data_IF_944411576137
#
_entry.id   IF_944411576137
#
_cell.length_a   1.000
_cell.length_b   1.000
_cell.length_c   1.000
_cell.angle_alpha   90.00
_cell.angle_beta   90.00
_cell.angle_gamma   90.00
#
_symmetry.space_group_name_H-M   'P 1'
#
loop_
_entity.id
_entity.type
_entity.pdbx_description
1 polymer ?
#
# COMPACT_ATOMS: atom_id res chain seq x y z
N UNK A 1 -31.80 12.23 -8.86
CA UNK A 1 -30.84 11.15 -8.04
C UNK A 1 -29.41 11.36 -8.04
N UNK A 2 -29.01 12.48 -7.52
CA UNK A 2 -27.75 12.59 -7.66
C UNK A 2 -26.89 11.60 -7.27
N UNK A 3 -26.08 11.38 -7.97
CA UNK A 3 -24.86 10.34 -7.67
C UNK A 3 -23.92 10.75 -7.24
N UNK A 4 -23.64 10.84 -5.73
CA UNK A 4 -22.70 10.94 -5.05
C UNK A 4 -21.23 10.23 -5.59
N UNK A 5 -20.10 10.81 -6.29
CA UNK A 5 -19.32 9.95 -6.69
C UNK A 5 -18.57 9.35 -5.49
N UNK A 6 -18.63 7.93 -5.39
CA UNK A 6 -18.60 7.29 -4.30
C UNK A 6 -17.18 7.51 -3.54
N UNK A 7 -17.10 8.08 -2.68
CA UNK A 7 -15.75 7.98 -1.94
C UNK A 7 -14.93 6.21 -2.21
N UNK A 8 -13.98 5.65 -2.66
CA UNK A 8 -13.72 4.68 -2.70
C UNK A 8 -13.49 4.36 -1.65
N UNK A 9 -13.57 3.65 -0.50
CA UNK A 9 -13.33 3.93 0.35
C UNK A 9 -12.16 2.29 0.58
N UNK A 10 -10.86 2.01 1.87
CA UNK A 10 -10.43 0.88 1.82
C UNK A 10 -11.67 -0.43 2.50
N UNK A 11 -11.93 -1.37 1.87
CA UNK A 11 -12.31 -2.25 2.52
C UNK A 11 -11.69 -3.27 3.39
N UNK A 12 -10.48 -3.76 2.70
CA UNK A 12 -9.67 -4.14 3.86
C UNK A 12 -8.22 -3.57 4.27
N UNK A 13 -7.06 -3.67 5.61
CA UNK A 13 -6.77 -2.98 6.00
C UNK A 13 -5.61 -3.85 6.48
N UNK A 14 -4.29 -3.92 6.67
CA UNK A 14 -3.22 -4.69 7.41
C UNK A 14 -2.97 -4.08 8.49
N UNK A 15 -2.66 -4.67 9.58
CA UNK A 15 -2.53 -4.30 10.68
C UNK A 15 -0.77 -3.80 10.48
N UNK A 16 -0.27 -2.37 11.39
CA UNK A 16 0.91 -2.21 11.53
C UNK A 16 1.18 -2.47 12.75
N UNK A 17 0.69 -2.04 13.90
CA UNK A 17 0.18 -2.09 15.29
C UNK A 17 -0.81 -1.83 15.81
N UNK A 18 -0.91 -2.57 17.34
CA UNK A 18 -2.30 -2.55 18.00
C UNK A 18 -1.51 -1.67 19.56
N UNK A 19 -2.58 -1.10 19.95
CA UNK A 19 -2.26 -0.81 21.60
C UNK A 19 -3.54 -0.35 22.12
N UNK A 20 -3.62 -1.11 23.24
CA UNK A 20 -4.86 -1.29 24.25
C UNK A 20 -5.03 -0.36 25.10
N UNK A 21 -6.39 -0.20 25.47
CA UNK A 21 -6.41 1.03 26.53
C UNK A 21 -6.20 2.27 25.86
N UNK A 22 -5.76 2.53 24.27
CA UNK A 22 -5.04 3.94 23.74
C UNK A 22 -6.36 4.54 23.82
N UNK A 23 -5.88 6.12 23.54
CA UNK A 23 -6.99 7.19 23.01
C UNK A 23 -6.34 7.43 21.54
N UNK A 24 -7.01 7.41 20.35
CA UNK A 24 -7.59 7.76 19.52
C UNK A 24 -6.56 9.16 19.00
N UNK A 25 -5.63 9.48 18.19
CA UNK A 25 -5.04 10.50 17.66
C UNK A 25 -5.87 11.56 16.98
N UNK A 26 -7.18 11.07 16.43
CA UNK A 26 -7.88 11.39 15.43
C UNK A 26 -9.05 11.99 16.19
N UNK A 27 -9.90 11.41 16.91
CA UNK A 27 -11.33 11.38 17.21
C UNK A 27 -11.16 11.57 18.59
N UNK A 28 -11.37 12.66 18.98
CA UNK A 28 -11.28 12.92 20.57
C UNK A 28 -12.51 12.10 21.12
N UNK A 29 -12.18 12.18 22.08
CA UNK A 29 -12.93 10.77 23.56
C UNK A 29 -13.03 9.18 22.94
N UNK A 30 -12.73 9.38 21.62
CA UNK A 30 -12.63 7.57 21.62
C UNK A 30 -11.50 7.41 22.28
N UNK A 31 -11.87 5.84 22.67
CA UNK A 31 -10.57 5.10 23.30
C UNK A 31 -10.81 3.36 23.26
N UNK A 32 -9.70 2.72 23.64
CA UNK A 32 -10.27 1.57 23.25
C UNK A 32 -8.72 0.25 22.36
N UNK A 33 -8.98 -0.42 21.77
CA UNK A 33 -7.54 -0.70 21.31
C UNK A 33 -8.01 0.11 20.09
N UNK A 34 -6.89 0.65 19.85
CA UNK A 34 -6.32 1.70 18.55
C UNK A 34 -4.99 0.89 17.91
N UNK A 35 -5.43 0.45 16.90
CA UNK A 35 -5.23 -0.14 15.57
C UNK A 35 -4.68 0.87 14.92
N UNK A 36 -3.25 0.88 14.39
CA UNK A 36 -2.62 1.57 12.90
C UNK A 36 -2.79 0.32 11.95
N UNK A 37 -2.57 1.08 11.31
CA UNK A 37 -3.11 -0.21 9.73
C UNK A 37 -2.84 0.96 8.53
N UNK A 38 -2.05 -0.03 7.65
CA UNK A 38 -2.28 0.52 5.79
C UNK A 38 -3.05 -0.18 5.40
N UNK A 39 -4.16 0.42 4.53
CA UNK A 39 -5.39 -0.40 3.47
C UNK A 39 -4.63 -0.95 2.45
N UNK A 40 -5.18 -1.94 2.19
CA UNK A 40 -4.88 -3.07 0.50
C UNK A 40 -5.07 -2.10 -0.20
N UNK A 41 -6.19 -1.33 -0.82
CA UNK A 41 -6.17 -0.90 -2.22
C UNK A 41 -5.31 0.52 -1.91
N UNK A 42 -5.68 1.62 -1.73
CA UNK A 42 -5.10 2.86 -1.98
C UNK A 42 -4.32 2.87 -0.81
N UNK A 43 -3.40 2.16 0.18
CA UNK A 43 -2.15 1.74 0.48
C UNK A 43 -2.31 3.28 1.68
N UNK A 44 -3.73 3.46 2.07
CA UNK A 44 -4.01 4.67 3.48
C UNK A 44 -3.63 4.00 4.44
N UNK A 45 -2.62 5.24 5.34
CA UNK A 45 -2.69 4.89 6.46
C UNK A 45 -4.08 5.32 7.58
N UNK A 46 -4.29 4.28 8.33
CA UNK A 46 -5.68 4.06 8.86
C UNK A 46 -5.70 4.12 10.33
N UNK A 47 -6.01 4.82 11.16
CA UNK A 47 -6.25 4.40 12.50
C UNK A 47 -7.50 3.41 12.89
N UNK A 48 -7.63 2.46 13.48
CA UNK A 48 -9.14 1.67 13.66
C UNK A 48 -9.61 1.77 15.07
N UNK A 49 -10.71 1.45 15.01
CA UNK A 49 -11.32 0.85 16.62
C UNK A 49 -11.31 -0.62 16.46
N UNK A 50 -10.33 -1.26 17.18
CA UNK A 50 -10.71 -2.66 17.63
C UNK A 50 -11.63 -2.93 18.77
N UNK A 51 -12.24 -4.14 18.47
CA UNK A 51 -13.27 -4.82 19.57
C UNK A 51 -11.99 -5.50 20.56
N UNK A 52 -12.12 -4.88 21.46
CA UNK A 52 -11.22 -5.36 22.94
C UNK A 52 -11.22 -6.84 23.15
N UNK A 53 -12.17 -7.74 22.85
CA UNK A 53 -12.15 -9.55 22.89
C UNK A 53 -11.16 -9.94 22.30
N UNK A 54 -11.04 -9.23 20.92
CA UNK A 54 -10.26 -9.79 19.85
C UNK A 54 -9.17 -9.78 20.00
N UNK A 55 -8.68 -11.16 19.07
CA UNK A 55 -6.80 -11.24 18.79
C UNK A 55 -6.50 -10.16 17.42
N UNK A 56 -5.72 -9.45 17.77
CA UNK A 56 -4.61 -8.68 16.51
C UNK A 56 -3.57 -9.76 16.55
N UNK A 57 -2.90 -9.74 14.76
CA UNK A 57 -1.70 -9.95 14.94
C UNK A 57 -1.04 -9.12 13.99
N UNK A 58 0.17 -8.55 13.92
CA UNK A 58 0.91 -7.76 13.16
C UNK A 58 0.83 -8.23 11.67
N UNK A 59 0.51 -7.61 10.70
CA UNK A 59 0.03 -8.18 8.87
C UNK A 59 -1.28 -8.82 8.60
N UNK A 60 -2.36 -8.97 9.85
CA UNK A 60 -3.25 -9.41 9.68
C UNK A 60 -4.00 -8.67 8.61
N UNK A 61 -4.68 -9.59 7.85
CA UNK A 61 -5.77 -9.17 6.77
C UNK A 61 -7.34 -8.83 7.49
N UNK A 62 -7.48 -7.40 7.61
CA UNK A 62 -8.88 -7.23 8.46
C UNK A 62 -9.92 -6.21 7.34
N UNK A 63 -11.24 -7.03 7.57
CA UNK A 63 -11.84 -6.50 6.86
C UNK A 63 -12.75 -4.83 7.61
N UNK A 64 -12.31 -3.79 7.23
CA UNK A 64 -13.06 -2.38 7.30
C UNK A 64 -14.00 -1.97 6.60
N UNK A 65 -14.76 -2.40 5.52
CA UNK A 65 -15.80 -2.12 5.11
C UNK A 65 -16.91 -1.79 5.79
N UNK A 66 -17.94 -1.31 5.25
CA UNK A 66 -19.26 -0.61 5.64
C UNK A 66 -19.74 -1.54 6.67
N UNK A 67 -20.38 -2.48 6.27
CA UNK A 67 -20.71 -3.73 7.57
C UNK A 67 -20.62 -5.33 7.43
N UNK A 68 -20.73 -5.70 7.81
CA UNK A 68 -20.17 -7.12 8.94
C UNK A 68 -18.08 -6.98 9.61
N UNK A 69 -17.87 -6.37 9.92
CA UNK A 69 -16.75 -6.29 10.35
C UNK A 69 -16.39 -7.39 11.51
N UNK A 70 -16.04 -8.09 11.81
CA UNK A 70 -15.30 -8.95 12.58
C UNK A 70 -14.58 -8.89 13.77
N UNK A 71 -13.33 -8.12 13.58
CA UNK A 71 -12.67 -7.62 14.31
C UNK A 71 -12.45 -5.88 14.98
N UNK A 72 -13.30 -5.17 13.47
CA UNK A 72 -13.32 -4.11 13.95
C UNK A 72 -14.55 -2.98 14.23
N UNK A 73 -14.49 -2.37 15.41
CA UNK A 73 -15.38 -1.39 15.35
C UNK A 73 -15.91 -0.01 14.41
N UNK A 74 -14.54 0.21 13.62
CA UNK A 74 -14.76 1.53 13.35
C UNK A 74 -13.45 1.60 13.00
N UNK A 75 -13.83 2.08 11.86
CA UNK A 75 -12.88 3.16 11.19
C UNK A 75 -12.57 4.93 11.58
N UNK A 76 -11.00 5.17 12.92
CA UNK A 76 -11.51 6.31 13.17
C UNK A 76 -11.01 7.61 12.18
N UNK A 77 -10.01 7.17 10.80
CA UNK A 77 -9.76 7.92 10.45
C UNK A 77 -8.37 8.03 9.51
N UNK A 78 -7.98 8.52 8.40
CA UNK A 78 -6.26 8.73 8.09
C UNK A 78 -5.86 9.58 8.87
N UNK A 79 -4.24 8.77 9.40
CA UNK A 79 -3.63 9.72 9.68
C UNK A 79 -1.80 9.54 8.04
N UNK A 80 -1.14 10.35 8.87
CA UNK A 80 0.19 10.40 7.51
C UNK A 80 1.37 10.01 8.72
N UNK A 81 2.02 9.30 7.51
CA UNK A 81 3.41 8.29 8.35
C UNK A 81 3.87 8.76 9.77
N UNK A 82 4.01 10.03 10.03
CA UNK A 82 4.64 10.37 11.07
C UNK A 82 3.85 10.54 12.38
N UNK A 83 2.41 9.80 11.87
CA UNK A 83 1.44 10.05 13.42
C UNK A 83 1.75 8.33 13.83
N UNK A 84 2.43 7.56 12.39
CA UNK A 84 2.64 6.18 13.45
C UNK A 84 3.40 6.21 14.42
N UNK A 85 3.21 4.80 15.34
CA UNK A 85 3.89 4.52 15.95
C UNK A 85 5.15 3.97 15.76
N UNK A 86 6.73 4.18 16.55
CA UNK A 86 7.46 3.74 16.03
C UNK A 86 7.33 2.05 15.64
N UNK A 87 6.98 1.26 16.19
CA UNK A 87 6.79 -0.16 15.83
C UNK A 87 6.00 -0.29 14.69
N UNK A 88 4.94 0.36 14.31
CA UNK A 88 4.00 0.09 13.24
C UNK A 88 5.27 1.18 11.89
N UNK A 89 6.15 1.50 11.97
CA UNK A 89 6.81 2.65 11.46
C UNK A 89 7.89 1.05 10.59
N UNK A 90 8.48 0.25 12.33
CA UNK A 90 9.25 -0.74 11.52
C UNK A 90 8.71 -1.51 11.00
N UNK A 91 7.59 -2.44 11.13
CA UNK A 91 6.68 -2.89 10.22
C UNK A 91 6.37 -2.98 8.69
N UNK A 92 5.92 -1.31 8.67
CA UNK A 92 5.15 -1.23 7.13
C UNK A 92 6.13 -1.53 5.94
N UNK A 93 7.30 -1.77 6.36
CA UNK A 93 8.24 -1.96 4.99
C UNK A 93 7.85 -3.61 4.44
N UNK A 94 8.18 -4.28 5.58
CA UNK A 94 7.23 -6.17 5.50
C UNK A 94 5.79 -6.07 5.02
N UNK A 95 4.92 -5.22 5.89
CA UNK A 95 3.63 -5.71 5.26
C UNK A 95 3.03 -4.80 4.09
N UNK A 96 3.98 -4.00 3.30
CA UNK A 96 3.86 -3.46 2.15
C UNK A 96 4.66 -4.47 1.43
N UNK A 97 5.20 -5.24 1.59
CA UNK A 97 5.87 -6.08 0.75
C UNK A 97 4.95 -7.21 0.40
N UNK A 98 4.29 -7.98 1.84
CA UNK A 98 3.05 -8.94 1.69
C UNK A 98 2.00 -8.26 1.02
N UNK A 99 1.40 -7.34 1.03
CA UNK A 99 0.23 -6.45 0.02
C UNK A 99 0.69 -6.44 -1.13
N UNK A 100 1.81 -6.23 -1.51
CA UNK A 100 3.12 -6.37 -3.09
C UNK A 100 2.33 -7.79 -3.53
N UNK A 101 3.09 -8.60 -2.88
CA UNK A 101 3.19 -9.86 -2.93
C UNK A 101 1.85 -10.56 -3.32
N UNK A 102 0.70 -10.02 -2.30
CA UNK A 102 -0.25 -11.01 -2.67
C UNK A 102 -1.58 -10.12 -3.62
N UNK A 103 -0.87 -9.02 -3.80
CA UNK A 103 -1.81 -8.39 -5.15
C UNK A 103 -0.99 -8.08 -6.35
N UNK A 104 -0.41 -9.32 -6.56
CA UNK A 104 0.32 -9.51 -7.77
C UNK A 104 0.23 -8.93 -9.36
N UNK A 105 -0.77 -9.06 -9.89
CA UNK A 105 -1.63 -8.65 -10.67
C UNK A 105 -1.34 -7.24 -10.61
N UNK A 106 -1.98 -6.77 -9.89
CA UNK A 106 -2.13 -5.24 -10.09
C UNK A 106 -1.25 -4.24 -10.28
N UNK A 107 0.18 -4.91 -9.56
CA UNK A 107 1.26 -4.58 -10.00
C UNK A 107 2.36 -4.92 -11.38
N UNK A 108 1.69 -6.26 -11.90
CA UNK A 108 2.08 -6.24 -12.94
C UNK A 108 1.40 -5.25 -14.33
N UNK A 109 0.27 -5.05 -13.51
CA UNK A 109 -0.85 -4.03 -14.78
C UNK A 109 -0.13 -2.79 -15.13
N UNK A 110 0.55 -2.51 -13.52
CA UNK A 110 1.53 -1.37 -13.95
C UNK A 110 2.62 -1.81 -14.68
N UNK A 111 3.11 -2.59 -14.57
CA UNK A 111 4.07 -2.72 -15.71
C UNK A 111 3.73 -2.71 -16.82
N UNK A 112 2.77 -3.21 -17.63
CA UNK A 112 2.08 -3.49 -18.69
C UNK A 112 1.77 -2.00 -19.23
N UNK A 113 0.89 -1.14 -17.89
CA UNK A 113 0.37 0.03 -18.70
C UNK A 113 1.68 0.97 -18.41
N UNK A 114 2.19 1.30 -17.34
CA UNK A 114 3.65 2.46 -17.63
C UNK A 114 3.45 2.94 -18.25
N UNK A 115 3.37 4.47 -18.12
CA UNK A 115 3.87 5.41 -19.02
C UNK A 115 5.00 6.55 -18.91
N UNK A 116 5.39 7.35 -20.01
CA UNK A 116 6.37 8.54 -19.68
C UNK A 116 5.22 9.37 -18.47
N UNK A 117 5.88 10.00 -17.41
CA UNK A 117 5.26 10.94 -16.59
C UNK A 117 5.78 12.36 -16.95
N UNK A 118 6.47 12.46 -17.69
CA UNK A 118 7.02 13.73 -18.25
C UNK A 118 7.92 13.71 -19.73
N UNK A 119 8.21 14.53 -20.37
CA UNK A 119 8.96 14.35 -21.45
C UNK A 119 10.63 13.66 -21.35
N UNK A 120 10.87 13.86 -20.00
CA UNK A 120 12.14 13.08 -19.90
C UNK A 120 12.28 12.13 -18.47
N UNK A 121 11.55 11.70 -17.99
CA UNK A 121 11.23 10.82 -16.71
C UNK A 121 9.77 9.83 -16.90
N UNK A 122 10.30 9.04 -17.47
CA UNK A 122 9.36 7.51 -17.35
C UNK A 122 9.11 7.05 -16.03
N UNK A 123 7.54 6.98 -15.81
CA UNK A 123 7.58 6.49 -14.37
C UNK A 123 7.75 5.12 -14.24
N UNK A 124 8.33 3.94 -14.77
CA UNK A 124 8.71 3.12 -14.12
C UNK A 124 10.15 3.36 -13.84
N UNK A 125 11.22 4.43 -13.82
CA UNK A 125 12.59 4.66 -13.30
C UNK A 125 12.26 5.44 -12.46
N UNK A 126 10.74 5.66 -11.67
CA UNK A 126 10.76 6.39 -10.16
C UNK A 126 10.74 5.03 -9.17
N UNK A 127 10.41 3.77 -9.57
CA UNK A 127 10.73 2.93 -9.02
C UNK A 127 12.50 2.24 -8.60
N UNK A 128 12.96 2.44 -7.59
CA UNK A 128 14.11 1.77 -6.98
C UNK A 128 14.59 1.23 -7.58
N UNK A 129 15.66 1.42 -8.13
CA UNK A 129 16.49 -0.22 -8.78
C UNK A 129 16.38 -0.18 -10.35
N UNK A 130 15.03 0.25 -10.73
CA UNK A 130 14.52 1.00 -11.95
C UNK A 130 15.57 1.71 -12.77
N UNK A 131 17.03 1.76 -13.42
CA UNK A 131 17.41 2.38 -14.11
C UNK A 131 16.92 2.56 -15.18
N UNK A 132 17.62 3.39 -16.26
CA UNK A 132 17.27 3.79 -17.75
C UNK A 132 17.53 1.91 -18.63
N UNK A 133 18.40 1.66 -17.97
CA UNK A 133 18.56 -0.07 -18.86
C UNK A 133 17.88 -0.67 -18.55
N UNK A 134 17.27 -0.99 -17.16
CA UNK A 134 15.74 -1.76 -16.89
C UNK A 134 14.77 -1.66 -17.48
N UNK A 135 14.64 0.04 -17.45
CA UNK A 135 13.38 0.60 -18.27
C UNK A 135 13.13 0.28 -19.38
N UNK A 136 14.37 0.55 -20.23
CA UNK A 136 14.41 0.16 -21.82
C UNK A 136 14.02 -1.62 -21.70
N UNK A 137 14.82 -2.39 -21.23
CA UNK A 137 14.59 -3.96 -21.32
C UNK A 137 12.99 -4.32 -21.14
N UNK A 138 12.59 -3.76 -19.63
CA UNK A 138 10.86 -4.00 -19.59
C UNK A 138 9.90 -3.39 -20.95
N UNK A 139 10.12 -2.81 -21.20
CA UNK A 139 9.48 -1.81 -22.21
C UNK A 139 9.44 -2.62 -23.47
N UNK A 140 10.85 -3.24 -23.72
CA UNK A 140 11.22 -3.76 -25.20
C UNK A 140 9.96 -5.42 -25.38
N UNK A 141 10.47 -5.66 -23.73
CA UNK A 141 9.84 -7.19 -23.04
C UNK A 141 8.50 -7.30 -23.66
N UNK A 142 7.28 -5.93 -22.63
CA UNK A 142 6.71 -5.29 -22.78
C UNK A 142 5.81 -5.34 -24.03
N UNK A 143 6.30 -5.01 -25.11
CA UNK A 143 5.98 -4.66 -26.14
C UNK A 143 5.90 -5.73 -26.38
N UNK A 144 6.64 -6.93 -27.27
CA UNK A 144 6.94 -8.52 -27.17
C UNK A 144 5.52 -8.83 -26.95
N UNK A 145 5.00 -9.10 -25.67
CA UNK A 145 4.00 -9.47 -24.82
C UNK A 145 4.13 -9.03 -23.48
N UNK A 146 2.41 -9.40 -22.74
CA UNK A 146 2.31 -8.28 -21.67
C UNK A 146 2.83 -9.50 -20.32
N UNK A 147 3.23 -8.55 -19.63
CA UNK A 147 4.07 -9.69 -18.21
C UNK A 147 2.86 -10.34 -17.51
N UNK A 148 2.39 -11.20 -17.32
CA UNK A 148 1.11 -12.33 -16.64
C UNK A 148 1.60 -12.64 -14.98
N UNK A 149 3.32 -12.14 -14.84
CA UNK A 149 3.21 -12.49 -13.27
C UNK A 149 4.85 -12.02 -12.65
N UNK A 150 5.01 -11.51 -12.11
CA UNK A 150 6.11 -10.97 -11.34
C UNK A 150 7.27 -12.01 -11.44
N UNK A 151 7.47 -13.81 -11.47
CA UNK A 151 7.82 -14.49 -12.10
C UNK A 151 8.53 -14.66 -13.54
N UNK A 152 7.23 -14.43 -14.45
CA UNK A 152 7.70 -13.73 -16.10
C UNK A 152 8.65 -12.49 -16.16
N UNK A 153 8.26 -11.34 -15.26
CA UNK A 153 8.65 -10.13 -15.44
C UNK A 153 10.39 -10.13 -15.37
N UNK A 154 10.79 -11.06 -13.99
CA UNK A 154 12.17 -11.07 -13.55
C UNK A 154 12.76 -11.92 -14.54
N UNK A 155 12.56 -13.07 -15.11
CA UNK A 155 12.76 -13.50 -16.18
C UNK A 155 13.41 -13.28 -17.02
N UNK A 156 12.83 -12.36 -17.55
CA UNK A 156 12.64 -12.16 -19.04
C UNK A 156 13.39 -10.73 -19.47
N UNK A 157 13.25 -10.01 -17.73
CA UNK A 157 14.53 -8.40 -17.87
C UNK A 157 15.55 -8.22 -17.14
N UNK A 158 15.73 -9.91 -15.94
CA UNK A 158 16.54 -10.00 -15.12
C UNK A 158 16.74 -8.96 -14.16
N UNK A 159 15.37 -8.39 -13.77
CA UNK A 159 15.06 -7.74 -12.71
C UNK A 159 14.99 -8.28 -11.51
N UNK A 160 15.71 -7.81 -10.72
CA UNK A 160 15.58 -9.34 -9.90
C UNK A 160 14.75 -8.58 -8.64
N UNK A 161 13.89 -9.00 -7.65
CA UNK A 161 13.04 -8.84 -6.76
C UNK A 161 12.56 -7.70 -6.51
N UNK A 162 11.19 -7.64 -7.96
CA UNK A 162 10.76 -6.82 -8.58
C UNK A 162 9.74 -6.31 -7.06
N UNK A 163 8.77 -7.47 -6.25
CA UNK A 163 8.11 -7.01 -5.44
C UNK A 163 8.67 -6.41 -4.38
N UNK A 164 10.10 -6.23 -3.81
CA UNK A 164 10.85 -5.23 -3.17
C UNK A 164 10.96 -4.02 -3.63
N UNK A 165 11.42 -4.00 -4.96
CA UNK A 165 12.04 -2.60 -5.53
C UNK A 165 10.32 -1.53 -5.85
N UNK A 166 9.13 -2.24 -5.95
CA UNK A 166 7.57 -1.96 -5.44
C UNK A 166 7.39 -1.36 -4.08
N UNK A 167 7.61 -2.27 -3.17
CA UNK A 167 7.28 -2.33 -1.69
C UNK A 167 8.23 -1.15 -1.34
N UNK A 168 9.51 -0.97 -1.60
CA UNK A 168 10.42 0.82 -1.70
C UNK A 168 9.51 1.88 -1.71
N UNK A 169 9.14 1.41 -3.28
CA UNK A 169 8.29 2.67 -3.90
C UNK A 169 6.89 3.13 -3.14
N UNK A 170 6.43 2.48 -2.86
CA UNK A 170 5.56 2.48 -1.69
C UNK A 170 5.64 3.54 -0.71
N UNK A 171 6.94 2.79 0.24
CA UNK A 171 7.13 3.12 1.38
C UNK A 171 7.68 5.07 1.07
N UNK A 172 8.41 5.29 0.41
CA UNK A 172 9.38 6.39 -0.29
C UNK A 172 7.44 7.45 -0.08
N UNK A 173 6.84 6.74 -1.35
CA UNK A 173 5.62 7.70 -1.33
C UNK A 173 4.82 8.03 -0.24
N UNK A 174 4.41 6.84 0.95
CA UNK A 174 3.96 6.90 2.18
C UNK A 174 4.97 7.89 2.73
N UNK A 175 6.40 7.56 3.08
CA UNK A 175 7.19 8.61 3.78
C UNK A 175 7.05 10.01 3.50
N UNK A 176 6.73 10.22 2.20
CA UNK A 176 6.49 11.75 1.56
C UNK A 176 8.02 12.39 1.16
N UNK A 177 8.52 11.25 0.65
CA UNK A 177 10.20 11.63 -0.01
C UNK A 177 10.21 11.70 -0.70
N UNK A 178 9.26 11.25 -1.91
CA UNK A 178 8.70 11.01 -3.44
C UNK A 178 8.16 12.77 -3.73
N UNK A 179 8.94 13.51 -5.12
CA UNK A 179 8.52 14.44 -5.39
C UNK A 179 7.21 14.34 -5.96
N UNK A 180 7.29 13.17 -6.95
CA UNK A 180 6.11 12.73 -7.92
C UNK A 180 5.47 11.47 -6.77
N UNK A 181 4.21 11.16 -7.03
CA UNK A 181 3.17 9.72 -6.76
C UNK A 181 3.22 8.94 -7.94
N UNK A 182 3.34 7.65 -7.20
CA UNK A 182 2.77 6.16 -8.73
C UNK A 182 1.80 5.48 -8.38
N UNK A 183 1.84 4.85 -6.71
CA UNK A 183 1.27 4.02 -5.99
C UNK A 183 0.32 4.87 -5.05
N UNK A 184 0.43 5.53 -4.54
CA UNK A 184 -0.13 5.84 -3.52
C UNK A 184 -0.77 7.57 -3.70
N UNK A 185 -2.07 7.41 -4.06
CA UNK A 185 -3.04 8.77 -3.82
C UNK A 185 -3.23 9.89 -2.67
N UNK A 186 -2.26 10.81 -2.89
CA UNK A 186 -2.76 11.53 -1.82
C UNK A 186 -4.36 12.16 -1.66
#
# INVERSE_FOLDING_TARGET
METYPHRKFEEYAYILDYIQNSKSSIVRMREGTIIHAIGEVHLTILELLGINREKFSIGERVYIGKEGRAKILSVLGRIDYNHLTQSAKNELPTVIEKIVSVNESRFIDYFNSAQPMTPRVHSLELIPGIGKTYMKSILAERDKKKFVSFMDLQNRTGLRDAPKHIAQRIFDEIAGETRMNVFVRK
#
